data_IF_757642671339
#
_entry.id   IF_757642671339
#
_cell.length_a   1.000
_cell.length_b   1.000
_cell.length_c   1.000
_cell.angle_alpha   90.00
_cell.angle_beta   90.00
_cell.angle_gamma   90.00
#
_symmetry.space_group_name_H-M   'P 1'
#
loop_
_entity.id
_entity.type
_entity.pdbx_description
1 polymer ?
#
# COMPACT_ATOMS: atom_id res chain seq x y z
N UNK A 1 24.58 -19.20 9.37
CA UNK A 1 24.25 -17.59 10.11
C UNK A 1 24.65 -17.08 8.92
N UNK A 2 23.18 -16.23 8.24
CA UNK A 2 23.64 -15.69 7.05
C UNK A 2 23.71 -13.86 7.53
N UNK A 3 24.59 -13.55 7.93
CA UNK A 3 24.78 -11.86 7.68
C UNK A 3 23.92 -11.52 6.91
N UNK A 4 22.77 -10.63 6.92
CA UNK A 4 22.22 -9.80 6.13
C UNK A 4 23.51 -8.70 5.76
N UNK A 5 24.21 -8.96 4.64
CA UNK A 5 25.10 -7.66 3.43
C UNK A 5 24.56 -6.40 4.16
N UNK A 6 25.08 -5.55 4.22
CA UNK A 6 24.34 -3.93 3.74
C UNK A 6 24.95 -3.68 2.75
N UNK A 7 23.60 -3.93 1.62
CA UNK A 7 22.95 -3.63 0.19
C UNK A 7 23.40 -1.81 0.60
N UNK A 8 24.41 -1.28 0.18
CA UNK A 8 24.90 0.01 -0.35
C UNK A 8 23.65 0.56 -1.29
N UNK A 9 22.37 1.34 -1.17
CA UNK A 9 21.97 1.91 -1.64
C UNK A 9 22.48 2.75 -2.49
N UNK A 10 23.24 2.55 -3.32
CA UNK A 10 24.11 3.78 -3.73
C UNK A 10 23.61 3.88 -5.31
N UNK A 11 22.68 4.17 -5.43
CA UNK A 11 21.75 4.50 -6.97
C UNK A 11 20.53 5.49 -6.70
N UNK A 12 19.96 6.60 -5.41
CA UNK A 12 19.47 7.21 -5.28
C UNK A 12 19.88 8.07 -5.16
N UNK A 13 20.42 8.76 -6.64
CA UNK A 13 20.56 10.38 -6.54
C UNK A 13 19.76 10.73 -5.47
N UNK A 14 20.83 11.78 -4.73
CA UNK A 14 20.55 12.20 -3.53
C UNK A 14 20.08 13.78 -4.13
N UNK A 15 18.81 14.08 -5.12
CA UNK A 15 17.99 14.59 -4.29
C UNK A 15 17.85 14.87 -3.40
N UNK A 16 18.34 15.67 -2.72
CA UNK A 16 18.03 16.52 -1.28
C UNK A 16 16.42 16.51 -1.39
N UNK A 17 15.80 15.63 -0.91
CA UNK A 17 14.01 16.22 -0.90
C UNK A 17 13.95 16.50 0.59
N UNK A 18 14.48 17.74 0.33
CA UNK A 18 14.68 18.72 1.96
C UNK A 18 13.86 17.77 2.80
N UNK A 19 14.28 17.30 3.88
CA UNK A 19 13.69 16.50 4.93
C UNK A 19 12.41 17.10 5.23
N UNK A 20 12.69 18.47 5.43
CA UNK A 20 11.39 19.56 6.02
C UNK A 20 10.37 19.46 4.78
N UNK A 21 10.13 19.14 3.49
CA UNK A 21 9.29 19.35 3.05
C UNK A 21 8.38 17.06 3.09
N UNK A 22 9.38 16.78 3.52
CA UNK A 22 8.88 15.15 3.93
C UNK A 22 7.93 15.69 5.60
N UNK A 23 8.41 16.73 6.24
CA UNK A 23 7.43 16.76 7.36
C UNK A 23 6.19 17.61 7.10
N UNK A 24 6.12 18.11 5.86
CA UNK A 24 4.54 18.69 5.52
C UNK A 24 3.78 17.48 5.32
N UNK A 25 2.68 18.26 6.11
CA UNK A 25 1.49 17.26 6.22
C UNK A 25 0.51 16.47 4.91
N UNK A 26 1.00 16.93 3.76
CA UNK A 26 0.58 16.67 2.44
C UNK A 26 1.54 15.56 2.13
N UNK A 27 2.83 15.08 2.63
CA UNK A 27 3.60 13.89 2.23
C UNK A 27 3.31 12.96 3.39
N UNK A 28 2.25 13.23 3.91
CA UNK A 28 2.21 12.78 5.41
C UNK A 28 1.10 11.18 4.51
N UNK A 29 2.28 9.79 5.11
CA UNK A 29 1.69 8.49 4.54
C UNK A 29 -0.05 8.03 4.42
N UNK A 30 -0.47 8.47 6.03
CA UNK A 30 -1.70 8.72 6.62
C UNK A 30 -3.08 9.30 5.43
N UNK A 31 -2.79 10.41 5.08
CA UNK A 31 -3.06 11.83 4.63
C UNK A 31 -2.92 11.24 2.50
N UNK A 32 -2.23 10.26 2.52
CA UNK A 32 -2.05 9.63 0.91
C UNK A 32 -2.87 8.43 1.25
N UNK A 33 -2.85 7.67 2.14
CA UNK A 33 -3.90 6.70 2.19
C UNK A 33 -5.48 7.05 2.43
N UNK A 34 -5.49 7.82 3.40
CA UNK A 34 -7.17 8.14 3.32
C UNK A 34 -7.83 8.13 1.87
N UNK A 35 -6.91 9.24 1.06
CA UNK A 35 -7.31 9.66 -0.31
C UNK A 35 -7.21 8.68 -2.01
N UNK A 36 -5.88 8.00 -1.11
CA UNK A 36 -5.90 6.73 -2.28
C UNK A 36 -6.22 5.15 -2.47
N UNK A 37 -6.26 5.14 -0.91
CA UNK A 37 -6.41 3.78 -0.52
C UNK A 37 -7.81 2.66 -0.97
N UNK A 38 -7.59 1.83 -1.39
CA UNK A 38 -9.38 1.10 -1.72
C UNK A 38 -10.06 1.49 -0.29
N UNK A 39 -11.00 2.29 -0.41
CA UNK A 39 -11.82 2.05 1.11
C UNK A 39 -12.97 0.73 0.66
N UNK A 40 -13.39 0.59 1.93
CA UNK A 40 -14.81 -0.34 1.84
C UNK A 40 -16.04 0.01 1.12
N UNK A 41 -15.74 -0.31 -0.01
CA UNK A 41 -17.37 0.48 -0.60
C UNK A 41 -17.93 -1.04 -0.56
N UNK A 42 -18.57 -0.94 0.52
CA UNK A 42 -20.27 -2.01 0.58
C UNK A 42 -20.92 -1.56 -0.73
N UNK A 43 -20.72 -1.42 -1.84
CA UNK A 43 -21.91 -1.42 -2.84
C UNK A 43 -21.88 -1.33 -4.03
N UNK A 44 -21.92 -1.96 -5.02
CA UNK A 44 -22.16 -1.72 -6.64
C UNK A 44 -20.66 -2.07 -7.72
N UNK A 45 -20.53 -2.99 -7.81
CA UNK A 45 -20.03 -3.60 -8.72
C UNK A 45 -20.09 -5.23 -8.54
N UNK A 46 -20.14 -6.10 -9.47
CA UNK A 46 -20.91 -7.17 -10.11
C UNK A 46 -20.41 -8.19 -9.14
N UNK A 47 -20.98 -9.17 -8.82
CA UNK A 47 -20.81 -10.47 -8.57
C UNK A 47 -19.89 -11.24 -8.76
N UNK A 48 -18.39 -11.26 -8.63
CA UNK A 48 -18.00 -12.50 -8.38
C UNK A 48 -17.49 -13.04 -6.66
N UNK A 49 -17.83 -13.81 -6.29
CA UNK A 49 -17.67 -14.24 -4.93
C UNK A 49 -16.46 -14.98 -4.86
N UNK A 50 -15.44 -14.35 -4.19
CA UNK A 50 -14.27 -14.36 -3.29
C UNK A 50 -14.74 -14.67 -1.89
N UNK A 51 -15.18 -15.12 -1.57
CA UNK A 51 -14.98 -15.55 0.41
C UNK A 51 -13.58 -15.14 1.03
N UNK A 52 -13.18 -14.04 0.89
CA UNK A 52 -12.38 -13.76 1.75
C UNK A 52 -13.17 -12.96 2.79
N UNK A 53 -13.59 -13.55 3.90
CA UNK A 53 -13.91 -13.21 5.61
C UNK A 53 -12.17 -12.86 6.16
N UNK A 54 -11.67 -11.64 5.49
CA UNK A 54 -10.81 -11.36 6.75
C UNK A 54 -10.84 -9.71 6.20
N UNK A 55 -12.01 -9.71 6.76
CA UNK A 55 -12.14 -7.42 6.60
C UNK A 55 -11.99 -7.09 8.10
N UNK A 56 -10.12 -7.87 8.62
CA UNK A 56 -10.14 -6.96 9.89
C UNK A 56 -8.79 -5.80 9.37
N UNK A 57 -9.13 -4.70 9.33
CA UNK A 57 -8.72 -3.22 8.93
C UNK A 57 -8.97 -2.89 7.93
N UNK A 58 -9.76 -2.29 7.55
CA UNK A 58 -9.97 -1.23 6.40
C UNK A 58 -9.53 0.35 6.75
N UNK A 59 -8.96 0.23 7.57
CA UNK A 59 -8.79 1.59 8.15
C UNK A 59 -7.55 1.88 7.83
N UNK A 60 -7.32 3.19 7.23
CA UNK A 60 -5.98 4.11 6.33
C UNK A 60 -4.81 3.58 7.43
N UNK A 61 -4.97 3.77 8.74
CA UNK A 61 -4.29 3.69 9.98
C UNK A 61 -3.45 2.24 10.09
N UNK A 62 -4.82 1.36 9.45
CA UNK A 62 -4.25 0.09 9.73
C UNK A 62 -3.21 -0.43 8.47
N UNK A 63 -3.48 0.28 7.38
CA UNK A 63 -3.03 -0.43 5.77
C UNK A 63 -1.55 0.14 5.69
N UNK A 64 -1.29 0.93 6.45
CA UNK A 64 -0.04 1.74 6.30
C UNK A 64 1.11 1.12 7.39
N UNK A 65 0.57 0.21 8.27
CA UNK A 65 1.14 -0.61 9.02
C UNK A 65 1.45 -1.86 8.52
N UNK A 66 2.71 -2.90 9.09
CA UNK A 66 3.21 -3.56 8.25
C UNK A 66 2.06 -4.95 8.76
N UNK A 67 2.17 -5.86 8.15
CA UNK A 67 0.80 -6.84 8.00
C UNK A 67 1.35 -8.52 7.76
N UNK A 68 1.10 -8.96 8.97
CA UNK A 68 1.91 -10.33 8.76
C UNK A 68 0.39 -11.51 7.55
N UNK A 69 -0.02 -10.69 7.16
CA UNK A 69 -1.45 -11.22 6.48
C UNK A 69 -0.94 -10.88 5.55
N UNK A 70 -0.77 -12.22 3.82
CA UNK A 70 -0.80 -11.03 2.86
C UNK A 70 -1.86 -10.63 2.19
N UNK A 71 -1.23 -9.65 1.40
CA UNK A 71 -2.50 -8.92 0.60
C UNK A 71 -2.77 -9.51 -0.19
N UNK A 72 -4.72 -9.35 -0.60
CA UNK A 72 -5.35 -10.15 -1.24
C UNK A 72 -5.59 -9.37 -2.76
N UNK A 73 -5.50 -8.17 -2.62
CA UNK A 73 -5.61 -7.29 -3.27
C UNK A 73 -4.77 -5.95 -3.43
N UNK A 74 -4.56 -4.88 -4.21
CA UNK A 74 -3.89 -3.98 -4.28
C UNK A 74 -4.33 -2.80 -3.24
N UNK A 75 -3.34 -2.17 -2.76
CA UNK A 75 -4.13 -1.04 -1.54
C UNK A 75 -4.48 0.50 -2.47
N UNK A 76 -3.82 0.53 -3.46
CA UNK A 76 -4.57 1.62 -4.49
C UNK A 76 -5.52 1.30 -5.72
N UNK A 77 -6.28 1.67 -5.93
CA UNK A 77 -7.11 1.70 -6.91
C UNK A 77 -6.39 1.39 -8.46
N UNK A 78 -6.48 0.67 -9.34
CA UNK A 78 -5.71 0.61 -10.79
C UNK A 78 -7.11 0.62 -11.84
N UNK A 79 -6.97 1.78 -12.56
CA UNK A 79 -7.51 1.75 -13.88
C UNK A 79 -7.67 0.11 -14.44
N UNK A 80 -6.23 -0.78 -14.90
CA UNK A 80 -6.50 -1.54 -14.99
C UNK A 80 -6.56 -2.96 -14.15
N UNK A 81 -7.16 -3.81 -14.43
CA UNK A 81 -7.75 -4.68 -13.96
C UNK A 81 -6.69 -5.82 -13.67
N UNK A 82 -5.82 -6.04 -14.19
CA UNK A 82 -4.28 -6.70 -14.24
C UNK A 82 -3.89 -6.16 -13.12
N UNK A 83 -3.10 -4.97 -13.36
CA UNK A 83 -2.46 -4.42 -12.25
C UNK A 83 -2.71 -4.82 -10.50
N UNK A 84 -3.68 -4.72 -10.61
CA UNK A 84 -4.32 -5.31 -9.22
C UNK A 84 -3.72 -6.94 -8.59
N UNK A 85 -3.72 -8.11 -9.57
CA UNK A 85 -3.07 -9.43 -9.45
C UNK A 85 -1.74 -9.12 -9.26
N UNK A 86 -0.63 -8.48 -10.13
CA UNK A 86 0.56 -8.27 -10.28
C UNK A 86 0.67 -7.68 -9.27
N UNK A 87 0.11 -6.39 -8.50
CA UNK A 87 0.48 -6.01 -7.33
C UNK A 87 0.66 -7.12 -5.95
N UNK A 88 -0.54 -7.66 -5.95
CA UNK A 88 -1.43 -8.88 -4.75
C UNK A 88 -0.34 -10.22 -5.13
N UNK A 89 0.85 -10.17 -5.66
CA UNK A 89 1.69 -11.29 -5.87
C UNK A 89 3.07 -10.74 -5.92
N UNK A 90 3.18 -9.53 -5.57
CA UNK A 90 4.92 -8.99 -5.48
C UNK A 90 5.08 -9.38 -3.60
#
# INVERSE_FOLDING_TARGET
>A
DQTIENVSFDGFSDGELDERMMQDSKYDMLEFAKKYFRQATGGKGEFSKSKTKNRDSREPTEMIKFSKTPLTESLIEFTDSGMNRVAADL
#
